data_IF_834566595042
#
_entry.id   IF_834566595042
#
_cell.length_a   1.000
_cell.length_b   1.000
_cell.length_c   1.000
_cell.angle_alpha   90.00
_cell.angle_beta   90.00
_cell.angle_gamma   90.00
#
_symmetry.space_group_name_H-M   'P 1'
#
loop_
_entity.id
_entity.type
_entity.pdbx_description
1 polymer ?
#
# COMPACT_ATOMS: atom_id res chain seq x y z
N UNK A 1 50.11 44.32 23.80
CA UNK A 1 50.47 44.88 25.40
C UNK A 1 49.50 44.45 26.51
N UNK A 2 48.57 43.91 26.62
CA UNK A 2 48.40 42.22 26.57
C UNK A 2 47.62 42.05 27.53
N UNK A 3 46.85 40.83 27.58
CA UNK A 3 45.94 40.33 28.60
C UNK A 3 46.99 39.58 29.81
N UNK A 4 45.48 38.78 30.60
CA UNK A 4 44.33 38.59 30.67
C UNK A 4 44.21 38.94 32.11
N UNK A 5 43.01 38.12 32.71
CA UNK A 5 42.46 37.86 34.05
C UNK A 5 41.02 36.74 33.39
N UNK A 6 41.13 35.86 34.66
CA UNK A 6 40.37 34.99 34.45
C UNK A 6 38.77 34.81 34.47
N UNK A 7 37.86 34.15 33.32
CA UNK A 7 36.75 34.05 33.91
C UNK A 7 36.40 32.70 33.91
N UNK A 8 35.78 31.84 34.91
CA UNK A 8 35.70 30.42 35.05
C UNK A 8 34.63 30.04 34.08
N UNK A 9 34.62 28.31 33.84
CA UNK A 9 33.46 27.76 32.85
C UNK A 9 32.47 27.52 33.67
N UNK A 10 31.16 28.02 33.45
CA UNK A 10 29.77 28.14 34.31
C UNK A 10 29.24 27.15 33.29
N UNK A 11 28.72 25.60 34.14
CA UNK A 11 27.69 24.69 33.70
C UNK A 11 26.40 24.89 32.91
N UNK A 12 26.56 24.51 31.63
CA UNK A 12 25.30 24.04 30.80
C UNK A 12 23.95 23.92 32.20
N UNK A 13 23.14 24.48 31.94
CA UNK A 13 21.60 23.66 32.64
C UNK A 13 21.08 22.34 31.62
N UNK A 14 20.39 21.55 32.86
CA UNK A 14 20.18 20.53 31.76
C UNK A 14 18.70 20.50 31.22
N UNK A 15 18.60 20.02 30.35
CA UNK A 15 17.61 19.93 29.37
C UNK A 15 16.40 19.79 29.70
N UNK A 16 15.36 20.03 29.94
CA UNK A 16 14.07 20.16 30.41
C UNK A 16 12.92 20.12 29.11
N UNK A 17 12.36 19.07 29.29
CA UNK A 17 11.07 18.75 28.65
C UNK A 17 10.40 19.67 28.43
N UNK A 18 10.22 20.29 27.69
CA UNK A 18 9.14 21.04 26.62
C UNK A 18 8.98 20.84 25.48
N UNK A 19 8.37 19.56 24.73
CA UNK A 19 7.80 19.85 23.29
C UNK A 19 6.55 20.88 23.54
N UNK A 20 6.42 21.28 23.01
CA UNK A 20 5.25 23.07 23.28
C UNK A 20 3.96 21.52 22.47
N UNK A 21 3.08 22.18 23.28
CA UNK A 21 1.09 21.64 23.29
C UNK A 21 1.34 21.93 21.74
N UNK A 22 1.25 20.84 20.95
CA UNK A 22 0.66 20.38 19.28
C UNK A 22 -0.47 21.28 18.74
N UNK A 23 -0.04 22.24 17.50
CA UNK A 23 -0.68 23.18 17.88
C UNK A 23 -2.21 22.70 17.44
N UNK A 24 -3.26 24.13 17.36
CA UNK A 24 -4.75 23.59 16.80
C UNK A 24 -4.54 22.51 15.63
N UNK A 25 -5.33 21.74 15.69
CA UNK A 25 -5.27 20.87 14.06
C UNK A 25 -5.54 21.28 13.50
N UNK A 26 -5.08 20.88 12.29
CA UNK A 26 -4.94 21.00 10.93
C UNK A 26 -5.42 20.11 10.11
N UNK A 27 -6.47 20.46 9.57
CA UNK A 27 -7.34 19.24 8.41
C UNK A 27 -6.53 19.47 7.02
N UNK A 28 -5.76 18.96 6.63
CA UNK A 28 -5.60 19.49 5.12
C UNK A 28 -6.28 18.47 4.18
N UNK A 29 -6.87 19.55 3.50
CA UNK A 29 -7.59 18.06 2.30
C UNK A 29 -6.51 18.28 1.26
N UNK A 30 -5.25 16.72 1.36
CA UNK A 30 -4.47 16.83 0.78
C UNK A 30 -4.42 15.51 0.18
N UNK A 31 -4.22 15.31 -1.59
CA UNK A 31 -4.15 14.04 -1.65
C UNK A 31 -2.88 13.93 -2.86
N UNK A 32 -2.01 13.42 -2.59
CA UNK A 32 -0.81 12.57 -3.29
C UNK A 32 -0.74 11.65 -4.37
N UNK A 33 -0.68 11.36 -5.41
CA UNK A 33 -0.70 9.92 -6.12
C UNK A 33 0.48 9.72 -7.17
N UNK A 34 1.00 8.59 -7.01
CA UNK A 34 1.27 7.91 -7.75
C UNK A 34 1.03 6.71 -8.62
N UNK A 35 1.31 6.96 -9.82
CA UNK A 35 1.16 5.79 -11.12
C UNK A 35 2.04 4.80 -10.60
N UNK A 36 1.31 3.36 -10.64
CA UNK A 36 2.35 2.34 -10.52
C UNK A 36 3.35 1.90 -12.19
N UNK A 37 4.00 2.60 -12.03
CA UNK A 37 4.98 2.40 -13.54
C UNK A 37 5.29 1.26 -13.18
N UNK A 38 5.21 -0.02 -14.92
CA UNK A 38 5.81 -1.07 -14.94
C UNK A 38 7.29 -1.12 -15.57
N UNK A 39 8.24 -1.23 -14.33
CA UNK A 39 9.62 -1.17 -14.49
C UNK A 39 10.37 -0.56 -16.14
N UNK A 40 11.04 0.51 -16.59
CA UNK A 40 12.23 0.55 -17.47
C UNK A 40 12.82 -0.42 -17.28
N UNK A 41 12.65 -1.34 -18.17
CA UNK A 41 13.91 -2.31 -18.83
C UNK A 41 15.37 -1.76 -19.02
N UNK A 42 16.54 -1.93 -18.59
CA UNK A 42 17.43 -1.96 -19.19
C UNK A 42 18.59 -1.97 -20.31
N UNK A 43 17.70 -1.83 -21.34
CA UNK A 43 18.65 -1.86 -22.61
C UNK A 43 18.25 -0.53 -23.40
N UNK A 44 19.70 0.02 -23.74
CA UNK A 44 19.86 1.58 -24.47
C UNK A 44 19.54 1.77 -25.55
N UNK A 45 18.73 2.95 -25.37
CA UNK A 45 18.45 3.89 -26.87
C UNK A 45 17.71 5.12 -26.00
N UNK A 46 18.82 6.30 -26.75
CA UNK A 46 18.20 7.74 -26.15
C UNK A 46 17.80 8.37 -27.36
N UNK A 47 15.99 8.56 -27.89
CA UNK A 47 15.81 9.50 -28.51
C UNK A 47 15.95 10.86 -28.11
N UNK A 48 16.53 11.47 -28.79
CA UNK A 48 16.56 13.07 -28.62
C UNK A 48 16.09 13.71 -29.09
N UNK A 49 15.00 14.53 -28.17
CA UNK A 49 14.08 15.53 -28.62
C UNK A 49 13.37 16.17 -27.79
N UNK A 50 13.70 18.01 -27.95
CA UNK A 50 13.19 18.72 -26.64
C UNK A 50 11.93 19.06 -27.08
N UNK A 51 11.51 19.80 -26.46
CA UNK A 51 10.30 20.77 -26.25
C UNK A 51 8.78 20.37 -25.59
N UNK A 52 8.13 20.72 -24.71
CA UNK A 52 7.91 21.93 -24.42
C UNK A 52 7.56 22.71 -23.25
N UNK A 53 8.63 23.71 -23.02
CA UNK A 53 8.21 23.98 -21.33
C UNK A 53 7.78 25.74 -22.13
N UNK A 54 6.63 26.38 -21.89
CA UNK A 54 5.90 28.03 -21.90
C UNK A 54 6.45 28.70 -22.87
N UNK A 55 5.16 29.47 -23.65
CA UNK A 55 5.49 30.80 -24.35
C UNK A 55 4.59 31.80 -23.79
N UNK A 56 5.36 32.43 -22.99
CA UNK A 56 5.43 33.61 -22.99
C UNK A 56 6.82 34.51 -22.89
N UNK A 57 6.68 35.25 -23.79
CA UNK A 57 7.70 35.97 -24.72
C UNK A 57 8.12 37.84 -23.70
N UNK A 58 8.98 37.65 -23.49
CA UNK A 58 10.16 38.67 -23.91
C UNK A 58 11.51 38.79 -24.16
N UNK A 59 11.85 39.43 -24.86
CA UNK A 59 13.34 39.00 -26.00
C UNK A 59 14.74 39.68 -25.00
N UNK A 60 15.34 38.84 -24.55
CA UNK A 60 17.08 39.63 -24.87
C UNK A 60 18.03 38.52 -24.78
N UNK A 61 19.03 38.38 -26.15
CA UNK A 61 20.50 37.93 -25.90
C UNK A 61 21.49 37.98 -25.23
N UNK A 62 22.43 38.16 -24.78
CA UNK A 62 23.33 37.01 -25.72
C UNK A 62 24.30 35.92 -24.65
N UNK A 63 24.70 35.08 -25.94
CA UNK A 63 26.25 34.26 -25.71
C UNK A 63 26.66 33.93 -24.96
N UNK A 64 27.12 32.42 -24.18
CA UNK A 64 28.44 32.18 -24.52
C UNK A 64 28.52 30.70 -25.16
N UNK A 65 29.44 30.28 -25.13
CA UNK A 65 30.14 28.81 -25.91
C UNK A 65 31.24 28.16 -24.78
N UNK A 66 31.10 26.63 -24.62
CA UNK A 66 32.20 26.29 -24.53
C UNK A 66 32.41 24.47 -25.19
N UNK A 67 33.45 24.00 -24.92
CA UNK A 67 33.31 22.67 -25.60
C UNK A 67 33.05 21.42 -25.47
N UNK A 68 33.02 20.46 -26.02
CA UNK A 68 33.50 18.82 -25.88
C UNK A 68 34.51 18.70 -25.93
N UNK A 69 34.96 17.23 -24.72
CA UNK A 69 35.78 16.14 -25.05
C UNK A 69 36.04 15.16 -24.80
N UNK A 70 36.38 13.58 -25.52
CA UNK A 70 36.03 12.62 -25.47
C UNK A 70 36.89 11.96 -25.09
N UNK A 71 36.56 10.28 -24.95
CA UNK A 71 36.96 9.51 -24.20
C UNK A 71 38.25 8.80 -24.01
N UNK A 72 38.90 7.89 -23.41
CA UNK A 72 39.99 7.22 -23.07
C UNK A 72 39.58 5.53 -23.08
N UNK A 73 40.52 4.94 -23.30
CA UNK A 73 40.88 3.54 -23.82
C UNK A 73 41.40 2.31 -23.61
N UNK A 74 40.80 0.96 -23.24
CA UNK A 74 40.90 -0.56 -23.18
C UNK A 74 42.56 -1.18 -22.18
N UNK A 75 41.98 -1.99 -21.74
CA UNK A 75 42.75 -2.79 -20.86
C UNK A 75 44.03 -3.40 -22.12
N UNK A 76 45.11 -4.30 -21.03
CA UNK A 76 45.68 -5.41 -22.08
C UNK A 76 45.41 -6.75 -21.22
N UNK A 77 46.34 -7.66 -21.70
CA UNK A 77 45.87 -9.34 -21.23
C UNK A 77 47.86 -9.68 -20.93
N UNK A 78 47.59 -10.60 -20.14
CA UNK A 78 48.17 -11.81 -19.66
C UNK A 78 47.81 -12.63 -18.82
N UNK A 79 48.20 -13.98 -18.33
CA UNK A 79 49.22 -14.77 -19.27
C UNK A 79 48.44 -16.19 -18.22
N UNK A 80 49.73 -16.91 -18.82
CA UNK A 80 49.69 -18.97 -18.86
C UNK A 80 50.64 -19.62 -17.62
N UNK A 81 50.29 -20.46 -16.72
CA UNK A 81 50.96 -21.21 -16.02
C UNK A 81 50.44 -22.27 -15.25
N UNK A 82 51.29 -23.36 -14.96
CA UNK A 82 51.13 -24.98 -13.93
C UNK A 82 51.47 -25.10 -13.09
N UNK A 83 50.71 -25.79 -12.19
CA UNK A 83 51.18 -26.37 -10.57
C UNK A 83 50.21 -26.61 -9.78
N UNK A 84 50.67 -27.85 -9.35
CA UNK A 84 49.71 -28.67 -8.51
C UNK A 84 49.91 -28.64 -6.68
N UNK A 85 49.44 -28.76 -6.27
CA UNK A 85 49.09 -29.45 -4.36
C UNK A 85 49.45 -28.36 -3.23
N UNK A 86 48.86 -27.83 -2.39
CA UNK A 86 47.56 -28.83 -1.81
C UNK A 86 47.01 -27.83 -0.97
N UNK A 87 45.52 -27.73 -1.06
CA UNK A 87 44.67 -26.74 -0.10
C UNK A 87 43.20 -28.05 -0.31
N UNK A 88 43.15 -28.73 0.73
CA UNK A 88 41.80 -29.55 0.72
C UNK A 88 41.40 -29.46 2.46
N UNK A 89 42.78 -29.27 3.24
CA UNK A 89 42.43 -29.01 5.10
C UNK A 89 41.68 -27.75 5.36
N UNK A 90 42.23 -27.00 4.66
CA UNK A 90 42.01 -25.39 5.26
C UNK A 90 40.39 -24.81 5.37
N UNK A 91 39.54 -25.36 4.42
CA UNK A 91 37.97 -25.26 4.19
C UNK A 91 37.38 -25.84 5.08
N UNK A 92 37.52 -27.04 5.68
CA UNK A 92 36.60 -27.96 6.41
C UNK A 92 36.90 -27.17 8.01
N UNK A 93 37.77 -26.41 8.37
CA UNK A 93 37.90 -25.70 9.69
C UNK A 93 37.39 -24.39 10.13
N UNK A 94 36.83 -24.21 9.06
CA UNK A 94 36.21 -22.56 9.48
C UNK A 94 34.51 -22.76 9.51
N UNK A 95 34.10 -23.72 8.63
CA UNK A 95 32.36 -23.53 8.29
C UNK A 95 32.13 -24.46 9.36
N UNK A 96 32.11 -25.26 10.11
CA UNK A 96 31.48 -26.21 11.38
C UNK A 96 31.13 -25.02 12.28
N UNK A 97 32.03 -24.01 12.74
CA UNK A 97 31.08 -22.93 14.40
C UNK A 97 29.85 -22.52 13.13
N UNK A 98 30.23 -22.21 12.56
CA UNK A 98 28.80 -21.31 11.03
C UNK A 98 27.63 -22.52 11.09
N UNK A 99 27.98 -23.75 10.72
CA UNK A 99 26.76 -24.61 10.55
C UNK A 99 25.98 -24.70 11.70
N UNK A 100 27.06 -24.74 13.04
CA UNK A 100 26.74 -25.33 14.79
C UNK A 100 25.75 -24.34 15.11
N UNK A 101 26.13 -22.91 14.61
CA UNK A 101 25.11 -21.61 15.21
C UNK A 101 23.94 -21.85 14.38
N UNK A 102 23.81 -21.83 12.80
CA UNK A 102 22.77 -21.60 12.39
C UNK A 102 21.72 -22.76 12.53
N UNK A 103 22.35 -23.88 12.74
CA UNK A 103 21.41 -25.29 13.39
C UNK A 103 21.17 -25.01 14.73
N UNK A 104 21.76 -24.69 15.63
CA UNK A 104 21.20 -24.26 16.89
C UNK A 104 20.32 -22.81 16.94
N UNK A 105 20.51 -22.09 16.23
CA UNK A 105 19.37 -20.87 16.05
C UNK A 105 18.01 -21.62 15.02
N UNK A 106 18.22 -22.64 14.32
CA UNK A 106 16.87 -23.01 13.82
C UNK A 106 16.57 -24.07 14.72
N UNK A 107 17.02 -24.54 15.79
CA UNK A 107 16.37 -25.31 16.93
C UNK A 107 15.72 -24.42 17.92
N UNK A 108 16.43 -23.17 18.24
CA UNK A 108 15.70 -22.22 18.86
C UNK A 108 14.40 -21.93 18.61
N UNK A 109 14.56 -21.47 16.93
CA UNK A 109 13.30 -20.69 16.25
C UNK A 109 12.31 -21.91 16.33
N UNK A 110 12.35 -23.49 16.35
CA UNK A 110 11.35 -24.48 15.82
C UNK A 110 10.93 -24.29 17.65
N UNK A 111 11.93 -24.82 18.75
CA UNK A 111 11.20 -24.15 20.11
C UNK A 111 10.47 -23.39 20.38
N UNK A 112 10.95 -22.34 19.92
CA UNK A 112 10.00 -20.55 19.87
C UNK A 112 8.83 -21.30 19.25
N UNK A 113 8.74 -21.58 17.86
CA UNK A 113 7.72 -21.64 17.00
C UNK A 113 6.66 -22.79 17.68
N UNK A 114 7.04 -23.81 18.10
CA UNK A 114 6.37 -24.46 19.31
C UNK A 114 4.44 -24.09 19.94
N UNK A 115 5.11 -23.41 20.92
CA UNK A 115 3.99 -21.90 20.95
C UNK A 115 3.23 -20.79 20.65
N UNK A 116 4.34 -20.80 19.51
CA UNK A 116 3.52 -19.51 18.83
C UNK A 116 2.46 -19.89 17.68
N UNK A 117 2.06 -21.59 17.68
CA UNK A 117 1.46 -22.27 16.44
C UNK A 117 0.18 -22.92 17.46
N UNK A 118 -0.23 -22.00 18.49
CA UNK A 118 -1.59 -22.52 19.36
C UNK A 118 -2.90 -22.33 18.83
N UNK A 119 -3.48 -22.73 17.84
CA UNK A 119 -4.61 -23.18 17.54
C UNK A 119 -5.46 -22.52 16.28
N UNK A 120 -4.69 -23.33 14.93
CA UNK A 120 -5.26 -23.31 13.63
C UNK A 120 -4.85 -23.88 12.68
N UNK A 121 -5.63 -24.90 11.91
CA UNK A 121 -5.12 -25.52 10.95
C UNK A 121 -4.76 -24.43 9.55
N UNK A 122 -4.02 -25.05 8.42
CA UNK A 122 -3.81 -24.59 7.51
C UNK A 122 -4.95 -23.30 6.62
N UNK A 123 -4.16 -21.95 6.77
CA UNK A 123 -5.49 -21.30 6.54
C UNK A 123 -5.89 -21.38 4.76
N UNK A 124 -6.97 -22.13 4.25
CA UNK A 124 -7.29 -22.33 3.23
C UNK A 124 -8.35 -20.97 2.56
N UNK A 125 -8.16 -21.31 1.35
CA UNK A 125 -9.29 -20.40 0.95
C UNK A 125 -10.82 -20.25 1.30
N UNK A 126 -11.58 -19.24 1.64
CA UNK A 126 -12.77 -19.08 1.94
C UNK A 126 -13.54 -18.62 0.58
N UNK A 127 -14.75 -19.51 0.77
CA UNK A 127 -15.39 -19.33 -0.90
C UNK A 127 -17.03 -19.49 0.17
N UNK A 128 -17.48 -18.26 -0.63
CA UNK A 128 -19.05 -17.66 0.25
C UNK A 128 -19.97 -18.20 -1.31
N UNK A 129 -20.37 -19.24 -0.89
CA UNK A 129 -21.50 -19.42 -2.09
C UNK A 129 -23.18 -19.07 -1.56
N UNK A 130 -23.53 -18.91 -2.46
CA UNK A 130 -24.73 -18.36 -2.49
C UNK A 130 -26.08 -19.41 -3.91
N UNK A 131 -26.85 -19.73 -2.59
CA UNK A 131 -28.02 -20.42 -3.07
C UNK A 131 -28.62 -21.85 -2.25
N UNK A 132 -29.28 -22.47 -2.67
CA UNK A 132 -30.15 -23.32 -2.14
C UNK A 132 -29.46 -24.70 -2.05
N UNK A 133 -28.57 -25.06 -2.29
CA UNK A 133 -27.67 -26.15 -2.70
C UNK A 133 -26.86 -25.81 -1.22
N UNK A 134 -26.48 -27.27 -0.51
CA UNK A 134 -25.55 -27.59 0.52
C UNK A 134 -24.77 -28.64 0.12
N UNK A 135 -23.07 -28.79 -0.05
CA UNK A 135 -21.85 -29.23 -0.44
C UNK A 135 -20.92 -29.02 0.31
N UNK A 136 -19.73 -29.45 0.07
CA UNK A 136 -18.43 -29.26 0.37
C UNK A 136 -17.60 -28.87 -1.45
N UNK A 137 -16.56 -28.29 -0.68
CA UNK A 137 -15.73 -28.22 -2.44
C UNK A 137 -14.27 -28.41 -2.00
N UNK A 138 -13.39 -29.00 -2.43
CA UNK A 138 -12.07 -29.79 -2.59
C UNK A 138 -11.55 -29.55 -4.13
N UNK A 139 -10.11 -29.09 -4.32
CA UNK A 139 -9.28 -29.39 -5.37
C UNK A 139 -9.01 -31.07 -5.36
N UNK A 140 -8.83 -31.90 -6.95
CA UNK A 140 -8.29 -32.76 -6.58
C UNK A 140 -6.81 -33.10 -5.96
N UNK A 141 -6.68 -34.01 -5.47
CA UNK A 141 -4.98 -34.24 -4.72
C UNK A 141 -3.86 -34.80 -5.23
N UNK A 142 -3.05 -34.00 -5.85
CA UNK A 142 -2.19 -34.52 -6.55
C UNK A 142 -1.19 -35.29 -5.48
N UNK A 143 -0.69 -34.93 -4.07
CA UNK A 143 0.34 -35.22 -3.07
C UNK A 143 -0.24 -35.37 -2.25
N UNK A 144 -0.10 -36.36 -1.08
CA UNK A 144 -0.02 -36.84 0.65
C UNK A 144 -0.22 -35.35 1.10
N UNK A 145 0.11 -34.84 0.96
CA UNK A 145 0.84 -33.81 1.83
C UNK A 145 0.04 -32.26 1.31
N UNK A 146 -0.69 -32.59 0.43
CA UNK A 146 -1.37 -31.32 -0.28
C UNK A 146 -3.16 -30.87 0.57
N UNK A 147 -3.32 -29.73 1.18
CA UNK A 147 -4.30 -29.57 1.70
C UNK A 147 -5.24 -29.11 0.20
N UNK A 148 -6.61 -30.22 0.09
CA UNK A 148 -7.48 -29.48 -0.85
C UNK A 148 -8.84 -29.09 -0.85
N UNK A 149 -8.78 -28.76 1.09
CA UNK A 149 -9.93 -28.18 0.95
C UNK A 149 -10.12 -26.95 0.98
N UNK A 150 -11.51 -26.06 0.70
CA UNK A 150 -11.97 -25.04 0.67
C UNK A 150 -12.65 -24.61 1.29
N UNK A 151 -12.89 -23.63 2.84
CA UNK A 151 -13.69 -23.20 3.54
C UNK A 151 -14.91 -22.50 3.15
N UNK A 152 -16.24 -23.93 2.39
CA UNK A 152 -17.53 -23.24 2.10
C UNK A 152 -18.41 -22.36 3.43
N UNK A 153 -18.60 -21.70 2.93
CA UNK A 153 -19.98 -20.62 3.59
C UNK A 153 -20.82 -20.24 3.03
N UNK A 154 -22.23 -21.14 3.49
CA UNK A 154 -23.28 -20.60 2.96
C UNK A 154 -24.37 -19.72 2.62
N UNK A 155 -24.77 -19.17 1.81
CA UNK A 155 -25.91 -17.62 2.16
C UNK A 155 -27.11 -18.08 1.18
N UNK A 156 -28.38 -17.52 1.48
CA UNK A 156 -29.54 -17.77 1.19
C UNK A 156 -29.89 -16.66 -0.02
N UNK A 157 -29.36 -15.46 0.32
CA UNK A 157 -29.59 -14.26 -0.87
C UNK A 157 -28.14 -13.63 -0.47
N UNK A 158 -27.97 -12.74 -1.51
CA UNK A 158 -27.05 -11.58 -1.21
C UNK A 158 -27.21 -10.24 -0.52
N UNK A 159 -28.92 -10.06 -0.37
CA UNK A 159 -29.03 -8.53 0.55
C UNK A 159 -28.21 -7.87 1.55
N UNK A 160 -27.08 -9.06 2.27
CA UNK A 160 -26.58 -8.22 3.39
C UNK A 160 -25.01 -8.56 2.73
N UNK A 161 -24.75 -8.10 1.92
CA UNK A 161 -23.07 -8.65 0.91
C UNK A 161 -22.59 -7.99 1.85
N UNK A 162 -22.17 -6.38 1.72
CA UNK A 162 -21.26 -6.09 3.06
C UNK A 162 -20.92 -6.43 4.25
N UNK A 163 -22.10 -7.24 5.08
CA UNK A 163 -21.60 -7.80 6.01
C UNK A 163 -20.83 -8.70 5.57
N UNK A 164 -21.46 -9.71 4.70
CA UNK A 164 -20.46 -10.90 4.60
C UNK A 164 -19.51 -10.74 4.27
N UNK A 165 -19.01 -9.86 3.82
CA UNK A 165 -17.59 -9.14 2.75
C UNK A 165 -16.98 -8.99 4.21
N UNK A 166 -17.43 -8.37 5.19
CA UNK A 166 -16.78 -7.89 6.35
C UNK A 166 -16.40 -8.78 6.99
N UNK A 167 -17.38 -9.57 7.41
CA UNK A 167 -17.60 -10.87 8.64
C UNK A 167 -16.56 -11.56 7.88
N UNK A 168 -16.96 -12.22 6.62
CA UNK A 168 -16.36 -13.62 6.12
C UNK A 168 -15.14 -13.47 5.27
N UNK A 169 -14.91 -12.29 4.85
CA UNK A 169 -13.50 -11.78 3.76
C UNK A 169 -13.47 -12.74 2.50
N UNK A 170 -14.66 -13.08 2.28
CA UNK A 170 -13.99 -14.05 0.57
C UNK A 170 -13.23 -14.15 -0.23
N UNK A 171 -12.39 -15.24 -0.25
CA UNK A 171 -11.61 -15.10 -1.44
C UNK A 171 -12.11 -15.17 -2.61
N UNK A 172 -13.25 -16.03 -3.14
CA UNK A 172 -14.25 -16.41 -3.93
C UNK A 172 -15.88 -16.42 -3.50
N UNK A 173 -16.64 -16.30 -4.06
CA UNK A 173 -18.06 -15.78 -4.20
C UNK A 173 -18.16 -16.79 -5.38
N UNK A 174 -19.30 -17.62 -5.11
CA UNK A 174 -20.07 -18.31 -5.86
C UNK A 174 -21.58 -18.53 -5.79
N UNK A 175 -22.35 -18.06 -6.83
CA UNK A 175 -23.58 -17.80 -6.98
C UNK A 175 -24.27 -19.18 -7.24
N UNK A 176 -25.42 -19.51 -7.42
CA UNK A 176 -25.79 -20.76 -7.99
C UNK A 176 -27.72 -20.59 -7.99
N UNK A 177 -28.02 -20.42 -9.33
CA UNK A 177 -29.37 -20.36 -9.65
C UNK A 177 -30.02 -19.44 -10.81
N UNK A 178 -30.53 -18.53 -10.42
CA UNK A 178 -31.16 -17.35 -11.73
C UNK A 178 -30.11 -16.34 -11.23
N UNK A 179 -28.85 -15.98 -12.48
CA UNK A 179 -28.14 -14.63 -12.01
C UNK A 179 -29.13 -13.13 -11.56
N UNK A 180 -30.33 -12.85 -12.01
CA UNK A 180 -31.34 -12.02 -11.67
C UNK A 180 -31.49 -12.05 -10.20
N UNK A 181 -31.66 -12.81 -9.59
CA UNK A 181 -31.71 -13.17 -7.80
C UNK A 181 -30.10 -12.72 -7.40
N UNK A 182 -29.30 -12.00 -7.63
CA UNK A 182 -28.15 -11.80 -7.30
C UNK A 182 -27.21 -9.91 -7.33
N UNK A 183 -28.32 -9.21 -7.32
CA UNK A 183 -28.65 -7.65 -7.70
C UNK A 183 -27.33 -7.12 -6.95
N UNK A 184 -27.04 -7.48 -5.93
CA UNK A 184 -26.19 -6.59 -4.88
C UNK A 184 -24.75 -6.96 -5.05
N UNK A 185 -24.46 -8.62 -5.68
CA UNK A 185 -22.76 -9.02 -6.33
C UNK A 185 -22.90 -8.13 -7.66
N UNK A 186 -23.77 -7.96 -8.32
CA UNK A 186 -23.59 -7.41 -9.79
C UNK A 186 -23.55 -6.51 -10.04
N UNK A 187 -23.74 -4.90 -8.89
CA UNK A 187 -23.56 -4.01 -8.84
C UNK A 187 -22.16 -3.73 -7.69
N UNK A 188 -21.56 -4.54 -7.09
CA UNK A 188 -20.25 -4.87 -6.08
C UNK A 188 -19.12 -4.15 -6.98
N UNK A 189 -18.22 -3.34 -6.10
CA UNK A 189 -17.41 -2.85 -7.00
C UNK A 189 -16.31 -4.28 -7.97
N UNK A 190 -15.50 -3.59 -9.40
CA UNK A 190 -14.87 -4.60 -9.31
C UNK A 190 -14.01 -5.24 -8.86
N UNK A 191 -13.04 -5.37 -7.82
CA UNK A 191 -12.16 -5.58 -6.93
C UNK A 191 -12.72 -6.75 -6.56
N UNK A 192 -14.74 -6.76 -6.25
CA UNK A 192 -15.58 -8.00 -5.15
C UNK A 192 -15.82 -8.72 -6.44
N UNK A 193 -16.30 -8.17 -8.05
CA UNK A 193 -16.88 -8.68 -8.97
C UNK A 193 -16.13 -9.96 -9.49
N UNK A 194 -14.51 -9.50 -9.84
CA UNK A 194 -13.60 -10.38 -10.37
C UNK A 194 -13.20 -11.59 -9.49
N UNK A 195 -14.07 -11.89 -8.07
CA UNK A 195 -13.39 -13.05 -7.29
C UNK A 195 -15.04 -13.80 -7.83
N UNK A 196 -16.16 -13.47 -8.36
CA UNK A 196 -17.35 -14.01 -8.53
C UNK A 196 -17.96 -15.21 -9.87
N UNK A 197 -18.03 -16.59 -9.20
CA UNK A 197 -17.75 -17.29 -10.18
C UNK A 197 -19.99 -18.00 -10.10
N UNK A 198 -20.42 -17.94 -11.26
CA UNK A 198 -21.96 -17.92 -11.54
C UNK A 198 -22.46 -19.01 -12.22
N UNK A 199 -23.10 -20.00 -11.83
CA UNK A 199 -23.78 -20.32 -12.64
C UNK A 199 -25.43 -21.02 -12.28
N UNK A 200 -26.26 -21.19 -13.38
CA UNK A 200 -27.50 -21.91 -13.66
C UNK A 200 -28.07 -22.76 -12.57
N UNK A 201 -27.44 -23.84 -12.69
CA UNK A 201 -27.36 -25.25 -12.09
C UNK A 201 -26.11 -25.62 -11.38
N UNK A 202 -26.39 -26.01 -10.29
CA UNK A 202 -24.86 -26.76 -9.77
C UNK A 202 -23.83 -27.77 -10.68
N UNK A 203 -22.55 -27.38 -11.01
CA UNK A 203 -21.94 -28.01 -11.98
C UNK A 203 -21.10 -28.91 -11.00
N UNK A 204 -20.18 -29.92 -11.63
CA UNK A 204 -19.35 -30.92 -11.04
C UNK A 204 -18.49 -30.12 -10.19
N UNK A 205 -18.41 -30.79 -8.85
CA UNK A 205 -18.14 -30.31 -7.48
C UNK A 205 -16.76 -30.50 -7.91
N UNK A 206 -15.53 -30.86 -8.60
CA UNK A 206 -14.54 -30.85 -8.55
C UNK A 206 -14.26 -29.96 -9.48
N UNK A 207 -14.71 -29.97 -10.69
CA UNK A 207 -14.55 -28.63 -11.38
C UNK A 207 -14.61 -27.31 -10.63
N UNK A 208 -15.99 -27.76 -10.15
CA UNK A 208 -16.00 -26.24 -9.04
C UNK A 208 -14.89 -25.64 -7.91
N UNK A 209 -14.58 -27.02 -7.52
CA UNK A 209 -13.55 -26.38 -6.65
C UNK A 209 -12.04 -26.07 -7.23
N UNK A 210 -11.37 -26.77 -8.58
CA UNK A 210 -10.72 -26.56 -9.11
C UNK A 210 -10.52 -24.67 -9.56
N UNK A 211 -11.84 -24.37 -10.44
CA UNK A 211 -12.26 -23.01 -10.86
C UNK A 211 -12.35 -21.83 -9.53
N UNK A 212 -12.86 -22.30 -8.21
CA UNK A 212 -12.63 -21.72 -7.18
C UNK A 212 -11.13 -21.32 -7.02
N UNK A 213 -10.31 -22.70 -6.57
CA UNK A 213 -9.04 -21.97 -6.56
C UNK A 213 -8.28 -21.12 -7.23
N UNK A 214 -8.33 -21.65 -8.78
CA UNK A 214 -8.17 -20.55 -10.00
C UNK A 214 -7.98 -18.78 -9.58
N UNK A 215 -9.92 -18.90 -9.06
CA UNK A 215 -10.19 -17.04 -9.34
C UNK A 215 -9.55 -16.95 -8.10
N UNK A 216 -9.36 -17.73 -6.60
CA UNK A 216 -8.17 -17.41 -5.82
C UNK A 216 -7.16 -17.31 -6.26
N UNK A 217 -6.60 -18.19 -6.42
CA UNK A 217 -4.87 -17.56 -7.30
C UNK A 217 -4.51 -16.34 -7.96
N UNK A 218 -5.54 -16.21 -9.01
CA UNK A 218 -5.79 -15.46 -10.03
C UNK A 218 -5.59 -14.21 -9.23
N UNK A 219 -6.38 -13.86 -7.97
CA UNK A 219 -7.05 -12.96 -7.58
C UNK A 219 -5.21 -12.19 -6.28
N UNK A 220 -4.63 -13.37 -6.16
CA UNK A 220 -3.74 -13.34 -5.11
C UNK A 220 -2.02 -12.68 -5.83
N UNK A 221 -2.15 -13.66 -7.65
CA UNK A 221 -0.85 -13.69 -7.82
C UNK A 221 -0.82 -12.98 -9.42
N UNK A 222 -1.83 -12.87 -9.90
CA UNK A 222 -2.27 -12.18 -11.20
C UNK A 222 -1.65 -10.99 -11.14
N UNK A 223 -0.95 -10.16 -11.91
CA UNK A 223 -0.45 -9.62 -12.20
C UNK A 223 -1.41 -8.29 -12.61
N UNK A 224 -1.31 -7.37 -11.88
CA UNK A 224 -2.18 -5.98 -12.08
C UNK A 224 -1.52 -4.98 -13.02
N UNK A 225 -1.52 -5.20 -14.15
CA UNK A 225 -1.04 -4.23 -15.56
C UNK A 225 -2.34 -3.28 -15.18
N UNK A 226 -1.65 -2.14 -15.46
CA UNK A 226 -2.27 -0.52 -16.01
C UNK A 226 -3.21 -0.20 -16.45
N UNK A 227 -4.22 -1.65 -17.49
CA UNK A 227 -5.19 -1.37 -17.79
C UNK A 227 -6.64 -2.22 -17.16
N UNK A 228 -6.45 -2.32 -16.14
CA UNK A 228 -8.01 -2.23 -15.31
C UNK A 228 -8.70 -1.66 -15.27
N UNK A 229 -9.87 -2.06 -16.05
CA UNK A 229 -11.22 -0.57 -15.88
C UNK A 229 -12.19 -0.92 -15.13
N UNK A 230 -12.92 -0.55 -14.49
CA UNK A 230 -12.18 0.95 -13.18
C UNK A 230 -11.27 0.57 -12.63
N UNK A 231 -9.57 0.86 -12.61
CA UNK A 231 -7.96 0.77 -11.41
C UNK A 231 -9.29 0.43 -10.04
N UNK A 232 -8.39 -0.27 -9.39
CA UNK A 232 -8.34 -0.49 -8.05
C UNK A 232 -7.52 0.60 -7.37
N UNK A 233 -8.38 1.40 -7.03
CA UNK A 233 -7.20 2.75 -5.80
C UNK A 233 -6.89 2.09 -4.77
N UNK A 234 -5.85 2.05 -4.36
CA UNK A 234 -5.49 2.12 -3.04
C UNK A 234 -5.25 3.42 -2.43
N UNK A 235 -5.87 3.51 -1.51
CA UNK A 235 -5.07 4.83 -0.48
C UNK A 235 -4.99 3.71 0.96
N UNK A 236 -3.73 4.81 1.00
CA UNK A 236 -2.82 4.17 1.95
C UNK A 236 -2.11 5.01 3.26
N UNK A 237 -2.45 4.76 4.48
CA UNK A 237 -2.00 5.80 5.54
C UNK A 237 -1.19 5.09 6.63
N UNK A 238 -0.04 5.85 7.17
CA UNK A 238 0.81 5.47 8.30
C UNK A 238 -0.08 6.25 9.04
N UNK A 239 -0.26 5.37 10.29
CA UNK A 239 -1.16 6.11 11.40
C UNK A 239 0.08 5.77 12.73
N UNK A 240 -0.51 6.97 13.93
CA UNK A 240 0.68 7.00 15.26
C UNK A 240 -0.52 7.53 16.23
N UNK A 241 -0.94 7.05 17.00
CA UNK A 241 -1.68 7.42 18.09
C UNK A 241 -2.81 8.61 17.74
N UNK A 242 -3.41 7.84 16.53
CA UNK A 242 -4.27 8.91 15.36
C UNK A 242 -5.33 9.53 16.24
N UNK A 243 -5.93 8.96 17.80
CA UNK A 243 -6.91 9.46 18.48
C UNK A 243 -8.43 9.40 17.71
N UNK A 244 -9.07 10.26 17.75
CA UNK A 244 -10.24 10.24 17.04
C UNK A 244 -10.28 10.23 15.75
N UNK A 245 -9.13 11.17 15.20
CA UNK A 245 -9.01 12.10 13.83
C UNK A 245 -9.34 11.01 13.14
N UNK A 246 -8.83 9.92 12.98
CA UNK A 246 -8.74 8.68 12.15
C UNK A 246 -10.24 8.10 11.37
N UNK A 247 -11.26 8.39 12.07
CA UNK A 247 -12.61 8.64 11.78
C UNK A 247 -13.22 9.48 11.05
N UNK A 248 -12.14 10.91 10.81
CA UNK A 248 -12.53 11.65 9.73
C UNK A 248 -11.98 10.79 8.44
N UNK A 249 -10.60 10.43 8.42
CA UNK A 249 -10.37 9.92 7.04
C UNK A 249 -11.44 8.92 6.72
N UNK A 250 -11.61 8.27 7.84
CA UNK A 250 -12.71 6.86 7.52
C UNK A 250 -13.97 7.23 6.67
N UNK A 251 -14.73 8.49 7.06
CA UNK A 251 -16.07 9.00 6.78
C UNK A 251 -15.65 9.43 5.57
N UNK A 252 -14.62 10.18 5.15
CA UNK A 252 -14.78 10.63 3.41
C UNK A 252 -14.18 9.94 2.77
N UNK A 253 -13.70 8.71 3.36
CA UNK A 253 -13.60 7.26 2.11
C UNK A 253 -14.56 6.63 2.19
N UNK A 254 -15.59 6.68 3.13
CA UNK A 254 -16.52 5.73 2.59
C UNK A 254 -17.64 6.50 1.77
N UNK A 255 -17.44 8.01 1.72
CA UNK A 255 -18.53 9.07 0.97
C UNK A 255 -17.77 9.35 -0.14
N UNK A 256 -16.78 8.35 -0.73
CA UNK A 256 -16.21 8.25 -2.25
C UNK A 256 -17.31 8.29 -3.61
N UNK A 257 -18.02 9.07 -4.08
CA UNK A 257 -18.56 8.44 -5.11
C UNK A 257 -17.68 7.15 -6.31
N UNK A 258 -16.56 7.41 -6.22
CA UNK A 258 -15.44 6.13 -6.83
C UNK A 258 -15.65 5.08 -6.15
N UNK A 259 -16.58 3.98 -5.96
CA UNK A 259 -16.62 2.52 -5.78
C UNK A 259 -15.49 1.46 -5.27
N UNK A 260 -14.46 1.24 -6.18
CA UNK A 260 -13.49 0.61 -6.22
C UNK A 260 -12.37 1.04 -5.83
N UNK A 261 -12.35 1.16 -4.90
CA UNK A 261 -10.86 1.49 -3.39
C UNK A 261 -11.01 0.38 -2.52
N UNK A 262 -9.47 0.32 -1.95
CA UNK A 262 -9.04 0.03 -0.62
C UNK A 262 -8.07 1.18 -0.09
N UNK A 263 -8.21 0.91 1.59
CA UNK A 263 -8.15 1.32 2.45
C UNK A 263 -6.93 0.83 2.90
N UNK A 264 -5.41 0.82 2.70
CA UNK A 264 -4.30 0.18 3.39
C UNK A 264 -3.51 1.04 5.01
N UNK A 265 -4.02 0.94 6.09
CA UNK A 265 -3.48 1.15 7.62
C UNK A 265 -2.46 0.25 8.10
N UNK A 266 -1.19 1.02 8.04
CA UNK A 266 -0.42 0.22 9.18
C UNK A 266 0.09 1.26 10.31
N UNK A 267 -0.50 0.88 11.69
CA UNK A 267 -0.30 1.38 12.63
C UNK A 267 1.27 1.11 13.71
N UNK A 268 1.46 1.98 13.76
CA UNK A 268 3.28 2.13 13.89
C UNK A 268 2.99 2.83 15.79
N UNK A 269 1.94 2.66 16.33
CA UNK A 269 1.68 3.14 17.44
C UNK A 269 2.14 2.63 18.55
N UNK A 270 3.22 3.14 19.54
CA UNK A 270 3.30 2.30 21.29
C UNK A 270 2.50 2.72 21.76
N UNK A 271 1.02 2.46 21.96
CA UNK A 271 -0.11 3.05 22.64
C UNK A 271 -0.66 1.91 23.85
N UNK A 272 0.22 0.53 23.87
CA UNK A 272 -0.93 -1.02 24.30
C UNK A 272 -2.02 -1.06 23.22
N UNK A 273 -1.97 -0.92 21.95
CA UNK A 273 -1.88 -1.11 20.91
C UNK A 273 -3.83 -0.56 20.99
N UNK A 274 -3.98 0.40 21.63
CA UNK A 274 -5.11 1.57 21.67
C UNK A 274 -5.62 1.93 20.38
N UNK A 275 -4.76 2.60 19.14
CA UNK A 275 -5.40 2.97 18.03
C UNK A 275 -5.43 1.27 17.25
N UNK A 276 -4.53 0.60 17.25
CA UNK A 276 -4.87 -0.85 17.11
C UNK A 276 -6.12 -1.72 17.21
N UNK A 277 -6.73 -1.37 17.86
CA UNK A 277 -8.00 -1.61 18.60
C UNK A 277 -9.30 -0.76 17.58
N UNK A 278 -8.70 0.52 17.98
CA UNK A 278 -9.83 1.26 16.97
C UNK A 278 -9.84 0.76 15.42
N UNK A 279 -8.70 0.90 14.93
CA UNK A 279 -8.52 0.65 12.89
C UNK A 279 -8.99 -0.70 13.17
N UNK A 280 -8.95 -1.61 14.15
CA UNK A 280 -9.83 -3.17 13.86
C UNK A 280 -10.92 -3.05 13.95
N UNK A 281 -11.80 -1.97 14.82
CA UNK A 281 -12.94 -1.46 15.02
C UNK A 281 -13.60 -1.15 13.61
N UNK A 282 -12.89 0.16 12.82
CA UNK A 282 -13.41 0.38 11.64
C UNK A 282 -13.37 -0.71 10.46
N UNK A 283 -12.33 -1.60 10.37
CA UNK A 283 -12.64 -2.69 9.41
C UNK A 283 -13.16 -3.49 9.92
N UNK A 284 -14.21 -3.63 10.35
CA UNK A 284 -15.43 -4.36 10.55
C UNK A 284 -16.77 -3.58 10.24
N UNK A 285 -16.24 -2.25 10.27
CA UNK A 285 -17.28 -1.44 9.66
C UNK A 285 -17.91 -1.16 7.75
N UNK A 286 -16.76 -2.00 7.29
CA UNK A 286 -15.98 -1.68 6.21
C UNK A 286 -14.98 -2.69 5.16
N UNK A 287 -15.51 -3.64 4.41
CA UNK A 287 -14.87 -4.93 3.96
C UNK A 287 -13.37 -4.35 3.27
N UNK A 288 -13.33 -3.05 2.54
CA UNK A 288 -11.91 -2.61 2.09
C UNK A 288 -11.10 -2.09 2.68
N UNK A 289 -11.57 -2.20 3.98
CA UNK A 289 -10.31 -1.43 5.28
C UNK A 289 -9.31 -2.95 5.26
N UNK A 290 -8.33 -2.80 5.53
CA UNK A 290 -6.83 -3.26 5.64
C UNK A 290 -6.33 -2.92 6.95
N UNK A 291 -5.31 -3.83 7.83
CA UNK A 291 -4.78 -2.79 9.24
C UNK A 291 -4.62 -3.89 9.81
N UNK A 292 -2.65 -3.44 9.68
CA UNK A 292 -1.52 -3.93 9.65
C UNK A 292 -1.02 -3.01 10.67
N UNK A 293 -0.11 -3.85 11.37
CA UNK A 293 0.91 -3.69 12.95
C UNK A 293 2.08 -4.47 12.74
N UNK A 294 3.21 -3.66 12.94
CA UNK A 294 4.80 -4.32 12.52
C UNK A 294 4.51 -5.16 14.15
N UNK A 295 5.64 -5.74 14.15
CA UNK A 295 5.93 -6.30 15.05
C UNK A 295 6.70 -5.24 15.99
N UNK A 296 7.68 -4.44 16.25
CA UNK A 296 8.03 -3.47 16.54
C UNK A 296 7.55 -1.61 16.20
N UNK A 297 7.87 -0.59 17.07
CA UNK A 297 7.63 0.60 16.88
C UNK A 297 8.78 0.78 15.94
N UNK A 298 8.60 1.38 14.58
CA UNK A 298 9.35 1.82 13.88
C UNK A 298 10.25 3.48 13.80
N UNK A 299 8.98 4.46 13.97
CA UNK A 299 9.61 5.39 14.71
C UNK A 299 10.27 6.24 13.86
N UNK A 300 9.65 6.00 12.37
CA UNK A 300 10.42 6.21 10.89
C UNK A 300 9.31 6.20 9.81
N UNK A 301 8.24 7.32 9.84
CA UNK A 301 7.21 7.92 8.75
C UNK A 301 7.05 7.40 7.74
N UNK A 302 8.62 7.66 6.64
CA UNK A 302 8.64 6.62 5.74
C UNK A 302 9.29 5.62 5.06
N UNK A 303 9.45 5.04 6.30
CA UNK A 303 9.25 3.35 6.44
C UNK A 303 7.51 2.69 6.49
N UNK A 304 7.19 3.67 7.04
CA UNK A 304 5.96 3.23 7.59
C UNK A 304 4.71 3.23 6.52
N UNK A 305 5.29 4.57 5.92
CA UNK A 305 4.61 4.84 4.66
C UNK A 305 5.12 3.66 3.73
N UNK A 306 6.21 3.28 3.33
CA UNK A 306 6.66 2.10 2.45
C UNK A 306 6.18 1.03 2.43
N UNK A 307 5.82 0.43 3.99
CA UNK A 307 5.05 -0.45 4.38
C UNK A 307 3.68 -0.84 3.96
N UNK A 308 3.09 0.23 4.19
CA UNK A 308 1.69 0.41 3.89
C UNK A 308 1.60 0.45 1.98
N UNK A 309 2.11 1.20 1.68
CA UNK A 309 2.25 1.31 0.04
C UNK A 309 2.63 -0.11 -0.36
N UNK A 310 3.22 -0.88 0.01
CA UNK A 310 4.44 -2.24 -0.31
C UNK A 310 2.76 -3.22 -0.09
N UNK A 311 2.00 -2.78 1.19
CA UNK A 311 0.51 -3.97 1.10
C UNK A 311 -0.28 -3.52 0.33
N UNK A 312 -0.17 -2.28 -0.67
CA UNK A 312 -1.66 -1.77 -1.88
C UNK A 312 -1.68 -2.78 -3.04
N UNK A 313 -2.46 -3.10 -3.34
CA UNK A 313 -2.49 -4.26 -4.30
C UNK A 313 -3.37 -3.29 -5.84
N UNK A 314 -3.26 -1.57 -5.51
CA UNK A 314 -4.25 -1.07 -6.39
C UNK A 314 -3.46 -0.83 -7.43
N UNK A 315 -3.42 -0.39 -8.79
CA UNK A 315 -2.89 0.27 -9.74
C UNK A 315 -2.12 1.96 -9.84
N UNK A 316 -3.23 2.62 -9.20
CA UNK A 316 -3.10 4.00 -8.28
C UNK A 316 -2.92 3.81 -6.58
N UNK A 317 -2.07 4.65 -6.42
CA UNK A 317 -1.88 4.86 -4.56
C UNK A 317 -2.04 5.82 -4.67
N UNK A 318 -2.82 6.23 -3.63
CA UNK A 318 -3.09 7.49 -2.58
C UNK A 318 -2.66 7.53 -1.37
N UNK A 319 -1.75 8.84 -1.15
CA UNK A 319 -1.39 8.95 0.39
C UNK A 319 -2.28 9.58 1.00
N UNK A 320 -3.00 8.92 1.88
CA UNK A 320 -3.90 10.25 3.01
C UNK A 320 -3.16 9.89 4.69
N UNK A 321 -2.96 11.19 5.03
CA UNK A 321 -2.39 10.81 6.52
C UNK A 321 -3.87 10.69 7.05
N UNK A 322 -3.31 10.41 8.46
CA UNK A 322 -4.14 9.68 9.29
C UNK A 322 -4.99 10.81 10.30
N UNK A 323 -4.86 11.99 10.25
CA UNK A 323 -5.34 13.34 10.47
C UNK A 323 -6.42 14.06 9.43
N UNK A 324 -5.89 13.75 8.14
CA UNK A 324 -6.97 14.44 6.98
C UNK A 324 -8.32 13.91 6.61
N UNK A 325 -8.64 14.12 5.40
CA UNK A 325 -9.86 13.86 4.82
C UNK A 325 -9.78 13.98 2.69
N UNK A 326 -10.75 13.24 2.37
CA UNK A 326 -10.42 14.07 1.37
C UNK A 326 -11.68 14.45 0.89
N UNK A 327 -12.30 15.42 -0.28
CA UNK A 327 -13.64 15.37 -0.75
C UNK A 327 -14.10 14.18 -1.36
N UNK A 328 -15.48 14.09 -1.72
CA UNK A 328 -16.05 13.05 -1.76
C UNK A 328 -16.10 12.44 -3.57
N UNK A 329 -15.54 13.47 -4.06
CA UNK A 329 -14.83 13.15 -5.58
C UNK A 329 -13.69 12.89 -5.56
N UNK A 330 -12.98 13.07 -4.93
CA UNK A 330 -11.76 13.02 -4.81
C UNK A 330 -10.93 11.66 -5.57
N UNK A 331 -10.96 10.42 -5.86
CA UNK A 331 -10.73 9.21 -5.90
C UNK A 331 -11.21 9.42 -7.65
N UNK A 332 -12.26 9.60 -8.03
CA UNK A 332 -12.61 9.63 -9.21
C UNK A 332 -12.30 11.06 -10.11
N UNK A 333 -11.43 12.39 -9.66
CA UNK A 333 -10.70 12.73 -10.32
C UNK A 333 -9.53 12.31 -10.51
N UNK A 334 -9.02 11.48 -9.68
CA UNK A 334 -7.42 10.89 -9.45
C UNK A 334 -7.66 10.13 -10.99
N UNK A 335 -8.26 9.13 -10.95
CA UNK A 335 -8.53 8.06 -12.43
C UNK A 335 -8.68 9.17 -13.77
N UNK A 336 -10.05 9.59 -13.56
CA UNK A 336 -9.43 10.41 -14.85
C UNK A 336 -8.34 11.71 -15.01
N UNK A 337 -7.95 12.01 -14.08
CA UNK A 337 -6.38 12.64 -14.19
C UNK A 337 -5.25 11.73 -15.05
N UNK A 338 -5.63 10.16 -14.43
CA UNK A 338 -4.89 9.05 -15.16
C UNK A 338 -4.89 8.49 -16.89
N UNK A 339 -6.28 8.99 -16.78
CA UNK A 339 -6.99 8.93 -17.30
C UNK A 339 -7.20 9.38 -19.02
N UNK A 340 -7.11 10.97 -18.77
CA UNK A 340 -6.83 12.13 -19.32
C UNK A 340 -5.45 12.29 -19.69
N UNK A 341 -4.21 11.91 -18.75
CA UNK A 341 -2.83 11.71 -19.01
C UNK A 341 -2.01 10.67 -18.72
N UNK A 342 -2.01 9.35 -19.64
CA UNK A 342 -1.95 8.00 -19.42
C UNK A 342 -0.19 7.77 -18.80
N UNK A 343 0.51 8.99 -19.82
CA UNK A 343 1.64 9.37 -19.44
C UNK A 343 2.49 9.58 -18.35
N UNK A 344 1.40 10.43 -17.09
CA UNK A 344 1.60 10.73 -15.76
C UNK A 344 2.01 9.53 -14.93
N UNK A 345 3.36 9.87 -14.55
CA UNK A 345 3.73 8.69 -13.50
C UNK A 345 3.12 9.37 -12.13
N UNK A 346 2.73 10.83 -11.88
CA UNK A 346 2.58 11.30 -10.60
C UNK A 346 0.71 12.20 -11.09
N UNK A 347 -0.07 12.25 -10.27
CA UNK A 347 -0.85 13.37 -10.18
C UNK A 347 -1.39 13.84 -8.45
N UNK A 348 -1.62 15.17 -8.50
CA UNK A 348 -2.25 15.78 -7.29
C UNK A 348 -3.64 16.38 -7.46
N UNK A 349 -4.19 16.69 -6.36
CA UNK A 349 -5.29 17.53 -6.06
C UNK A 349 -4.58 18.95 -5.40
N UNK A 350 -5.58 19.98 -5.92
CA UNK A 350 -5.51 21.29 -4.88
C UNK A 350 -6.19 20.98 -3.30
N UNK A 351 -5.52 21.98 -2.36
CA UNK A 351 -6.00 21.20 -0.88
C UNK A 351 -6.32 22.62 -0.52
N UNK A 352 -7.06 22.71 0.55
CA UNK A 352 -7.88 23.16 1.58
C UNK A 352 -7.18 22.88 3.37
N UNK A 353 -6.68 24.26 4.20
CA UNK A 353 -5.59 23.68 5.49
C UNK A 353 -6.95 24.36 6.29
N UNK A 354 -7.80 23.58 6.80
CA UNK A 354 -8.55 23.66 7.85
C UNK A 354 -8.59 23.62 8.67
N UNK A 355 -8.34 24.27 10.27
CA UNK A 355 -9.04 24.21 11.09
C UNK A 355 -9.69 23.61 12.13
N UNK A 356 -9.82 22.91 13.45
CA UNK A 356 -11.32 22.29 13.64
C UNK A 356 -12.34 22.83 14.00
N UNK A 357 -11.96 24.28 14.12
CA UNK A 357 -13.40 25.29 14.12
C UNK A 357 -13.67 25.90 13.04
N UNK A 358 -13.22 24.96 11.58
CA UNK A 358 -13.22 25.41 9.93
C UNK A 358 -13.05 26.63 10.06
N UNK A 359 -12.50 27.47 10.24
CA UNK A 359 -11.86 28.60 9.80
C UNK A 359 -10.21 28.21 8.79
N UNK A 360 -9.86 28.73 7.68
CA UNK A 360 -9.31 28.29 7.10
C UNK A 360 -7.90 28.82 7.09
N UNK A 361 -6.64 28.45 7.12
CA UNK A 361 -4.99 28.80 7.16
C UNK A 361 -4.38 29.66 5.74
N UNK A 362 -4.51 30.63 5.55
CA UNK A 362 -3.41 31.06 4.93
C UNK A 362 -2.20 31.13 4.87
N UNK A 363 -1.53 31.32 4.03
CA UNK A 363 -0.19 31.64 3.68
C UNK A 363 -0.14 33.35 3.42
N UNK A 364 1.13 33.62 3.96
CA UNK A 364 1.41 34.94 3.79
C UNK A 364 2.13 35.13 1.74
N UNK A 365 1.65 36.28 1.43
CA UNK A 365 2.03 36.78 0.09
C UNK A 365 3.25 36.02 -0.67
N UNK A 366 3.79 36.11 -1.49
CA UNK A 366 5.21 35.12 -2.34
C UNK A 366 5.59 33.76 -1.80
N UNK A 367 4.12 33.21 -0.76
CA UNK A 367 3.79 31.39 -1.17
C UNK A 367 4.26 30.40 -1.99
N UNK A 368 5.12 29.54 -1.91
CA UNK A 368 4.72 28.89 -3.49
C UNK A 368 5.78 29.34 -4.11
N UNK A 369 6.64 30.35 -3.70
CA UNK A 369 7.62 31.06 -5.23
C UNK A 369 6.80 32.24 -5.67
N UNK A 370 5.78 32.40 -5.43
CA UNK A 370 4.62 33.42 -6.20
C UNK A 370 3.71 32.66 -6.93
N UNK A 371 3.81 31.37 -7.13
CA UNK A 371 2.82 30.45 -7.68
C UNK A 371 2.04 30.46 -7.23
N UNK A 372 1.75 30.12 -5.66
CA UNK A 372 0.38 29.89 -5.05
C UNK A 372 -0.55 30.53 -4.87
N UNK A 373 -2.01 30.30 -5.33
CA UNK A 373 -3.17 31.06 -5.41
C UNK A 373 -3.77 30.29 -4.44
N UNK A 374 -5.21 31.71 -3.45
CA UNK A 374 -6.02 30.89 -3.18
C UNK A 374 -7.62 31.31 -3.86
N UNK A 375 -8.20 30.19 -4.11
CA UNK A 375 -9.41 30.33 -4.61
C UNK A 375 -10.70 30.17 -3.16
N UNK A 376 -12.05 30.86 -3.72
CA UNK A 376 -12.61 30.45 -2.58
C UNK A 376 -13.96 29.18 -3.02
N UNK A 377 -14.07 28.27 -2.65
CA UNK A 377 -14.93 27.25 -2.74
C UNK A 377 -15.74 26.54 -2.28
N UNK A 378 -17.45 26.94 -2.55
CA UNK A 378 -17.95 26.17 -1.34
C UNK A 378 -17.90 24.69 -1.68
N UNK A 379 -17.80 24.05 -0.58
CA UNK A 379 -17.64 22.51 -0.34
C UNK A 379 -18.62 21.51 0.98
N UNK A 380 -20.05 21.68 0.75
CA UNK A 380 -21.03 20.72 1.31
C UNK A 380 -21.45 22.32 2.44
N UNK A 381 -21.87 23.46 1.65
CA UNK A 381 -22.46 24.38 2.40
C UNK A 381 -20.96 25.08 3.42
N UNK A 382 -20.25 25.34 2.74
CA UNK A 382 -19.04 26.14 3.77
C UNK A 382 -18.29 25.82 2.79
#
# INVERSE_FOLDING_TARGET
MDSPNHRPRSALPPARDRFPPSPPSLLILRAVFIGRESRFSSAGQRPSSSLALRSFGTGLRPSARFREGGPPSRLPQTGSGSGGHPMRSAITQWCAPFLSNFMEGMRKAAGISARLLHGGGPKVPVVCIFGRARFSLATPQEAEYEETRLDCRFYSSDLHLERILTRDRPDVIITLGDRSSFPEIARAPREVRKRWIHYDTLPDLAQLGVQAYEVHLGNVFGVREGAEEPPLVSVFTAAFRSGDRIERAFRSLREQTYPNWEWVIVDDSDDDGRTFRRLRALAKKDHRIQVFKPGEHSGVIGKVKNWACSLARGSILVELDHDDALTDYALECVVEGFRQFPGAGFVYTDCAEIFEDGTSRTYRDGWAFGYGSYVEVEYRGR
#
